data_IF_302375230797
#
_entry.id   IF_302375230797
#
_cell.length_a   1.000
_cell.length_b   1.000
_cell.length_c   1.000
_cell.angle_alpha   90.00
_cell.angle_beta   90.00
_cell.angle_gamma   90.00
#
_symmetry.space_group_name_H-M   'P 1'
#
loop_
_entity.id
_entity.type
_entity.pdbx_description
1 polymer ?
#
# COMPACT_ATOMS: atom_id res chain seq x y z
N UNK A 1 -12.97 14.37 8.36
CA UNK A 1 -13.79 13.57 7.73
C UNK A 1 -13.52 12.28 7.34
N UNK A 2 -14.79 11.44 7.44
CA UNK A 2 -14.63 10.22 7.12
C UNK A 2 -15.18 9.58 5.68
N UNK A 3 -14.43 9.63 4.67
CA UNK A 3 -14.89 9.10 3.71
C UNK A 3 -15.15 7.28 3.60
N UNK A 4 -16.01 6.75 3.01
CA UNK A 4 -16.32 5.34 2.40
C UNK A 4 -15.84 4.90 1.37
N UNK A 5 -15.33 4.04 0.77
CA UNK A 5 -15.13 3.27 -0.70
C UNK A 5 -15.33 2.02 -0.44
N UNK A 6 -16.98 1.87 -1.05
CA UNK A 6 -17.41 0.87 -0.55
C UNK A 6 -18.54 0.61 -2.07
N UNK A 7 -19.06 -0.83 -2.22
CA UNK A 7 -20.46 -1.06 -3.39
C UNK A 7 -21.01 0.13 -2.97
N UNK A 8 -21.75 -0.29 -1.67
CA UNK A 8 -23.25 0.58 -1.23
C UNK A 8 -22.46 1.62 -0.35
N UNK A 9 -23.24 2.97 -0.31
CA UNK A 9 -23.13 3.86 0.67
C UNK A 9 -23.85 2.99 2.32
N UNK A 10 -23.18 3.58 3.63
CA UNK A 10 -24.22 3.24 4.75
C UNK A 10 -24.63 4.68 5.14
N UNK A 11 -25.84 3.98 6.04
CA UNK A 11 -26.34 5.29 6.35
C UNK A 11 -25.81 6.35 7.67
N UNK A 12 -24.82 5.55 8.04
CA UNK A 12 -23.92 6.44 9.63
C UNK A 12 -22.34 6.42 9.83
N UNK A 13 -22.05 6.89 9.96
CA UNK A 13 -20.23 7.47 10.57
C UNK A 13 -18.99 7.46 9.27
N UNK A 14 -19.97 7.67 7.86
CA UNK A 14 -19.12 8.53 6.91
C UNK A 14 -19.33 9.87 6.53
N UNK A 15 -18.66 11.03 6.13
CA UNK A 15 -19.10 12.51 5.57
C UNK A 15 -19.56 12.28 3.86
N UNK A 16 -18.37 10.95 3.12
CA UNK A 16 -19.22 11.28 2.08
C UNK A 16 -18.63 9.43 1.54
N UNK A 17 -19.49 8.85 0.43
CA UNK A 17 -18.88 8.03 0.06
C UNK A 17 -18.97 7.83 -1.38
N UNK A 18 -17.70 6.90 -1.72
CA UNK A 18 -17.10 6.42 -3.17
C UNK A 18 -17.48 5.40 -3.29
N UNK A 19 -18.26 4.94 -4.63
CA UNK A 19 -19.11 3.70 -5.22
C UNK A 19 -16.92 2.89 -5.78
N UNK A 20 -17.56 1.43 -5.38
CA UNK A 20 -16.02 1.12 -5.64
C UNK A 20 -15.71 0.80 -7.31
N UNK A 21 -15.21 1.18 -8.05
CA UNK A 21 -14.70 1.26 -9.13
C UNK A 21 -13.85 0.13 -9.24
N UNK A 22 -14.04 -0.58 -10.60
CA UNK A 22 -13.28 -2.24 -11.06
C UNK A 22 -12.33 -2.08 -10.81
N UNK A 23 -11.75 -1.72 -11.11
CA UNK A 23 -9.90 -1.58 -10.60
C UNK A 23 -9.71 -0.45 -9.78
N UNK A 24 -8.43 -0.82 -8.97
CA UNK A 24 -7.70 0.34 -7.89
C UNK A 24 -7.27 1.65 -9.19
N UNK A 25 -6.65 1.76 -9.76
CA UNK A 25 -5.90 2.73 -10.43
C UNK A 25 -7.40 3.75 -10.92
N UNK A 26 -8.67 3.15 -11.44
CA UNK A 26 -9.74 3.83 -11.15
C UNK A 26 -10.48 4.55 -9.54
N UNK A 27 -10.09 3.94 -9.04
CA UNK A 27 -10.81 3.78 -7.51
C UNK A 27 -9.49 5.07 -6.83
N UNK A 28 -8.32 5.06 -7.48
CA UNK A 28 -7.76 5.71 -6.95
C UNK A 28 -8.03 7.66 -7.59
N UNK A 29 -8.23 7.45 -8.92
CA UNK A 29 -8.41 8.92 -9.40
C UNK A 29 -9.88 9.29 -9.28
N UNK A 30 -10.74 8.43 -8.77
CA UNK A 30 -11.36 8.91 -8.40
C UNK A 30 -11.39 9.70 -6.92
N UNK A 31 -10.52 8.98 -6.15
CA UNK A 31 -10.21 10.20 -4.34
C UNK A 31 -9.66 11.13 -5.14
N UNK A 32 -8.37 11.00 -6.09
CA UNK A 32 -7.51 11.91 -6.43
C UNK A 32 -8.55 13.44 -6.74
N UNK A 33 -9.94 12.96 -7.92
CA UNK A 33 -10.89 14.02 -8.45
C UNK A 33 -11.46 14.75 -7.41
N UNK A 34 -11.50 14.08 -6.48
CA UNK A 34 -12.15 14.32 -4.97
C UNK A 34 -10.77 15.83 -4.10
N UNK A 35 -9.52 15.49 -4.10
CA UNK A 35 -8.90 16.26 -4.03
C UNK A 35 -7.58 15.49 -2.84
N UNK A 36 -7.64 14.02 -3.04
CA UNK A 36 -6.63 13.39 -1.84
C UNK A 36 -5.72 13.40 -2.79
N UNK A 37 -4.40 14.02 -2.33
CA UNK A 37 -2.77 13.65 -3.14
C UNK A 37 -1.96 13.38 -2.66
N UNK A 38 -2.65 12.85 -1.28
CA UNK A 38 -1.58 11.39 -0.81
C UNK A 38 -2.69 10.02 0.20
N UNK A 39 -1.93 9.53 -0.19
CA UNK A 39 -2.85 8.40 0.61
C UNK A 39 -1.83 7.42 1.25
N UNK A 40 -1.82 7.10 2.78
CA UNK A 40 -1.05 6.65 3.15
C UNK A 40 -1.99 5.05 3.86
N UNK A 41 -1.35 3.85 3.44
CA UNK A 41 -1.91 2.75 3.71
C UNK A 41 -1.01 2.26 5.34
N UNK A 42 -1.95 2.26 5.91
CA UNK A 42 -1.27 1.68 7.44
C UNK A 42 -1.01 0.10 7.22
N UNK A 43 -1.71 -0.40 6.46
CA UNK A 43 -1.46 -1.98 6.94
C UNK A 43 -3.33 -2.42 6.09
N UNK A 44 -4.11 -3.52 6.10
CA UNK A 44 -3.28 -5.05 6.26
C UNK A 44 -3.05 -5.92 4.78
N UNK A 45 -2.44 -6.68 5.13
CA UNK A 45 -1.82 -7.49 4.13
C UNK A 45 -2.66 -7.95 2.75
N UNK A 46 -3.70 -7.83 3.15
CA UNK A 46 -4.56 -8.00 1.66
C UNK A 46 -5.01 -7.23 1.10
N UNK A 47 -5.09 -5.62 1.88
CA UNK A 47 -4.81 -4.60 0.59
C UNK A 47 -3.97 -4.41 0.30
N UNK A 48 -2.73 -4.17 1.22
CA UNK A 48 -1.56 -3.66 0.66
C UNK A 48 -0.74 -4.91 -0.10
N UNK A 49 -0.95 -5.90 -0.91
CA UNK A 49 -1.67 -7.06 -1.73
C UNK A 49 -2.06 -6.70 -3.10
N UNK A 50 -3.20 -6.31 -2.58
CA UNK A 50 -4.06 -6.02 -3.85
C UNK A 50 -3.52 -4.26 -4.58
N UNK A 51 -2.93 -3.38 -3.80
CA UNK A 51 -2.53 -2.25 -4.44
C UNK A 51 -1.16 -2.77 -5.12
N UNK A 52 -0.29 -3.51 -4.64
CA UNK A 52 0.90 -4.00 -5.31
C UNK A 52 0.73 -4.45 -6.54
N UNK A 53 -0.29 -5.53 -6.54
CA UNK A 53 -0.92 -6.35 -7.85
C UNK A 53 -1.34 -5.31 -8.48
N UNK A 54 -1.83 -4.30 -8.48
CA UNK A 54 -1.77 -3.00 -9.54
C UNK A 54 -0.96 -1.95 -9.91
N UNK A 55 -0.43 -2.30 -8.81
CA UNK A 55 1.46 -1.19 -9.37
C UNK A 55 0.69 0.03 -8.53
N UNK A 56 0.16 0.60 -8.15
CA UNK A 56 -0.37 1.57 -7.01
C UNK A 56 0.63 2.08 -5.89
N UNK A 57 1.37 1.60 -5.62
CA UNK A 57 2.27 1.90 -4.52
C UNK A 57 3.39 2.73 -4.72
N UNK A 58 3.41 3.91 -4.47
CA UNK A 58 4.46 4.52 -5.12
C UNK A 58 5.62 4.43 -4.12
N UNK A 59 5.96 4.55 -3.01
CA UNK A 59 6.91 4.39 -1.59
C UNK A 59 6.02 3.30 -0.77
N UNK A 60 7.30 2.70 -0.45
CA UNK A 60 7.11 1.72 0.49
C UNK A 60 7.91 1.91 1.80
N UNK A 61 7.60 1.91 3.25
CA UNK A 61 8.00 2.57 4.49
C UNK A 61 8.04 1.50 5.06
N UNK A 62 9.04 0.60 5.54
CA UNK A 62 8.98 -0.75 6.65
C UNK A 62 10.14 -0.75 7.64
N UNK A 63 9.33 -1.13 8.60
CA UNK A 63 10.04 -1.11 10.15
C UNK A 63 10.61 -2.04 10.22
N UNK A 64 11.65 -3.02 10.25
CA UNK A 64 12.42 -3.79 10.59
C UNK A 64 12.78 -3.87 12.33
N UNK A 65 12.50 -5.08 12.76
CA UNK A 65 12.76 -4.87 14.49
C UNK A 65 13.39 -6.35 14.17
N UNK A 66 14.01 -6.62 15.90
CA UNK A 66 15.04 -7.43 15.94
C UNK A 66 14.37 -8.49 16.56
N UNK A 67 13.36 -9.09 15.67
CA UNK A 67 12.73 -10.28 16.00
C UNK A 67 12.55 -11.41 14.96
N UNK A 68 12.20 -12.74 15.32
CA UNK A 68 11.92 -13.59 13.97
C UNK A 68 10.80 -14.36 14.60
N UNK A 69 9.35 -14.46 14.24
CA UNK A 69 8.09 -14.74 14.89
C UNK A 69 7.60 -16.10 13.72
N UNK A 70 8.19 -15.77 12.66
CA UNK A 70 7.11 -17.18 12.07
C UNK A 70 6.33 -16.76 12.24
N UNK A 71 5.40 -18.21 11.73
CA UNK A 71 4.15 -18.57 11.66
C UNK A 71 3.58 -18.45 10.04
N UNK A 72 2.19 -18.48 9.99
CA UNK A 72 1.58 -18.44 8.56
C UNK A 72 1.27 -16.62 8.09
N UNK A 73 1.07 -15.93 8.64
CA UNK A 73 0.53 -14.27 9.02
C UNK A 73 2.42 -13.83 8.21
N UNK A 74 2.23 -13.24 7.26
CA UNK A 74 3.45 -11.89 6.93
C UNK A 74 2.58 -10.55 6.49
N UNK A 75 3.16 -9.67 6.25
CA UNK A 75 2.64 -8.65 5.81
C UNK A 75 1.74 -8.15 4.42
N UNK A 76 2.68 -9.77 3.70
CA UNK A 76 1.95 -9.78 2.02
C UNK A 76 1.57 -11.51 2.08
N UNK A 77 0.05 -11.65 1.80
CA UNK A 77 -0.08 -12.78 1.62
C UNK A 77 0.92 -13.91 0.82
N UNK A 78 1.54 -14.97 1.41
CA UNK A 78 2.15 -15.91 0.40
C UNK A 78 1.37 -16.87 -0.45
N UNK A 79 -0.08 -17.25 -0.36
CA UNK A 79 -0.78 -17.92 -1.31
C UNK A 79 -1.23 -17.41 -2.55
N UNK A 80 -1.18 -15.68 -2.47
CA UNK A 80 -1.43 -15.35 -3.78
C UNK A 80 -0.70 -15.76 -4.89
N UNK A 81 -1.37 -14.71 -6.14
CA UNK A 81 -0.26 -15.13 -7.36
C UNK A 81 1.14 -14.01 -7.24
N UNK A 82 1.95 -14.48 -7.67
CA UNK A 82 3.17 -13.53 -7.68
C UNK A 82 2.66 -12.06 -8.02
N UNK A 83 3.52 -11.04 -7.55
CA UNK A 83 3.45 -9.70 -7.78
C UNK A 83 4.13 -9.48 -9.66
N UNK A 84 3.60 -8.36 -9.98
CA UNK A 84 4.21 -8.11 -11.52
C UNK A 84 5.35 -8.41 -11.37
N UNK A 85 5.93 -9.07 -12.32
CA UNK A 85 7.28 -9.04 -12.57
C UNK A 85 8.08 -7.52 -12.82
N UNK A 86 7.33 -6.64 -13.29
CA UNK A 86 7.89 -4.97 -13.15
C UNK A 86 8.36 -4.82 -11.84
N UNK A 87 7.80 -5.28 -10.91
CA UNK A 87 8.24 -5.19 -8.97
C UNK A 87 9.40 -5.90 -8.70
N UNK A 88 9.93 -6.85 -9.33
CA UNK A 88 10.94 -7.43 -8.80
C UNK A 88 11.97 -6.99 -9.82
N UNK A 89 12.05 -5.90 -10.47
CA UNK A 89 13.08 -5.94 -11.55
C UNK A 89 14.38 -5.09 -10.52
N UNK A 90 15.36 -5.73 -11.17
CA UNK A 90 16.69 -4.14 -10.27
C UNK A 90 16.27 -2.68 -10.99
N UNK A 91 16.34 -2.20 -9.95
CA UNK A 91 15.70 -0.62 -10.32
C UNK A 91 14.13 -0.42 -10.12
N UNK A 92 13.77 -1.12 -10.22
CA UNK A 92 12.14 -0.65 -9.79
C UNK A 92 12.19 -0.15 -8.65
N UNK A 93 12.40 -0.50 -7.57
CA UNK A 93 12.84 0.60 -6.22
C UNK A 93 14.24 1.30 -5.89
N UNK A 94 13.64 2.54 -5.63
CA UNK A 94 15.28 3.22 -5.23
C UNK A 94 14.96 3.75 -3.83
N UNK A 95 16.17 3.27 -2.86
CA UNK A 95 16.12 3.31 -1.30
C UNK A 95 16.28 4.80 -1.75
N UNK A 96 15.51 5.38 -0.64
CA UNK A 96 15.71 6.54 0.24
C UNK A 96 15.75 7.62 1.18
N UNK A 97 15.98 6.18 2.27
CA UNK A 97 16.97 6.44 3.79
C UNK A 97 16.52 5.44 4.48
N UNK A 98 17.58 5.30 5.19
CA UNK A 98 17.39 4.00 6.45
C UNK A 98 17.64 5.26 7.74
N UNK A 99 16.68 4.52 8.77
CA UNK A 99 17.04 5.58 10.01
C UNK A 99 17.21 4.61 11.30
N UNK A 100 17.80 5.02 11.91
CA UNK A 100 17.49 4.01 13.01
C UNK A 100 16.89 4.81 14.41
N UNK A 101 16.38 3.67 14.34
CA UNK A 101 14.79 4.37 15.68
C UNK A 101 15.67 3.62 16.77
N UNK A 102 16.54 3.06 17.69
CA UNK A 102 16.92 2.73 18.84
C UNK A 102 16.19 1.66 18.85
N UNK A 103 16.68 0.50 20.01
CA UNK A 103 17.00 -0.43 20.16
C UNK A 103 16.75 -1.65 19.42
N UNK A 104 17.43 -1.79 18.40
CA UNK A 104 17.77 -2.42 17.07
C UNK A 104 16.69 -2.49 16.24
N UNK A 105 15.89 -1.56 16.32
CA UNK A 105 14.40 -1.07 14.85
C UNK A 105 15.58 -0.36 13.91
N UNK A 106 14.80 -0.34 13.13
CA UNK A 106 15.38 0.03 11.68
C UNK A 106 14.14 0.52 10.55
N UNK A 107 14.28 1.66 10.16
CA UNK A 107 12.93 2.33 9.27
C UNK A 107 13.63 2.14 7.88
N UNK A 108 13.26 1.51 6.67
CA UNK A 108 13.50 1.31 5.93
C UNK A 108 12.40 2.19 4.67
N UNK A 109 13.00 2.74 3.65
CA UNK A 109 11.99 3.89 2.77
C UNK A 109 12.77 3.61 1.67
N UNK A 110 11.71 2.86 0.54
CA UNK A 110 11.66 2.81 -1.13
C UNK A 110 10.64 3.37 -1.59
N UNK A 111 11.23 4.31 -2.83
CA UNK A 111 10.49 4.93 -4.06
C UNK A 111 10.06 4.14 -4.94
N UNK A 112 8.96 3.52 -5.69
CA UNK A 112 8.66 2.68 -6.78
C UNK A 112 9.29 3.93 -7.91
N UNK A 113 10.71 3.47 -8.67
CA UNK A 113 10.56 4.19 -9.80
C UNK A 113 9.56 3.16 -11.08
N UNK A 114 9.16 3.94 -11.86
CA UNK A 114 8.32 3.13 -13.50
C UNK A 114 8.73 4.32 -14.46
N UNK A 115 9.90 3.08 -15.32
CA UNK A 115 10.11 3.42 -16.35
C UNK A 115 8.94 3.84 -17.29
N UNK A 116 9.43 5.05 -17.79
CA UNK A 116 8.08 5.51 -18.71
C UNK A 116 7.90 6.84 -19.47
#
# INVERSE_FOLDING_TARGET
QRWLLAPEPVDQGFDRWFPLAPTWPERLQALGAAGIQRLVLLGGAQLSADLLQADCVDALQLTLVPQLLGGRFSWLPCTNAPLPAALAQPGAWQSEGVEDLGDGEWLVRYRRIRSG
#
